data_IF_305590142061
#
_entry.id   IF_305590142061
#
_cell.length_a   1.000
_cell.length_b   1.000
_cell.length_c   1.000
_cell.angle_alpha   90.00
_cell.angle_beta   90.00
_cell.angle_gamma   90.00
#
_symmetry.space_group_name_H-M   'P 1'
#
loop_
_entity.id
_entity.type
_entity.pdbx_description
1 polymer ?
#
# COMPACT_ATOMS: atom_id res chain seq x y z
N UNK A 1 0.81 5.54 5.72
CA UNK A 1 1.32 4.43 5.43
C UNK A 1 1.60 4.17 4.26
N UNK A 2 0.70 3.58 3.79
CA UNK A 2 0.59 3.84 2.19
C UNK A 2 0.69 5.01 1.50
N UNK A 3 1.23 4.77 0.32
CA UNK A 3 1.14 6.31 -0.41
C UNK A 3 0.30 6.06 -1.80
N UNK A 4 -0.78 5.05 -1.64
CA UNK A 4 -1.38 4.97 -2.92
C UNK A 4 -0.46 4.02 -3.66
N UNK A 5 -1.39 3.56 -4.72
CA UNK A 5 -1.30 1.95 -5.21
C UNK A 5 -0.44 3.04 -7.43
N UNK A 6 0.64 2.14 -7.59
CA UNK A 6 0.89 1.89 -8.36
C UNK A 6 1.32 0.81 -9.44
N UNK A 7 0.94 0.75 -11.26
CA UNK A 7 0.87 0.02 -11.91
C UNK A 7 1.69 -1.13 -12.04
N UNK A 8 1.09 -2.14 -12.10
CA UNK A 8 1.84 -3.19 -12.35
C UNK A 8 2.74 -4.15 -13.32
N UNK A 9 3.61 -3.72 -13.96
CA UNK A 9 4.18 -4.04 -15.28
C UNK A 9 3.91 -5.69 -15.58
N UNK A 10 3.10 -5.97 -16.89
CA UNK A 10 3.00 -7.51 -17.37
C UNK A 10 1.78 -8.06 -16.95
N UNK A 11 0.47 -7.36 -15.90
CA UNK A 11 -0.60 -7.41 -15.79
C UNK A 11 -1.87 -6.76 -16.35
N UNK A 12 -2.56 -7.31 -16.31
CA UNK A 12 -4.23 -6.91 -16.49
C UNK A 12 -4.96 -5.58 -15.66
N UNK A 13 -3.54 -4.81 -15.97
CA UNK A 13 -4.29 -3.21 -14.73
C UNK A 13 -4.22 -3.65 -13.67
N UNK A 14 -3.46 -4.66 -13.15
CA UNK A 14 -3.41 -4.50 -11.75
C UNK A 14 -2.02 -3.47 -10.95
N UNK A 15 -2.62 -3.18 -10.06
CA UNK A 15 -1.65 -2.55 -9.06
C UNK A 15 -0.79 -3.11 -7.98
N UNK A 16 0.03 -2.23 -7.59
CA UNK A 16 0.73 -2.65 -6.29
C UNK A 16 0.66 -1.35 -5.51
N UNK A 17 0.52 -1.88 -4.34
CA UNK A 17 0.83 -0.25 -3.16
C UNK A 17 2.13 0.02 -2.55
N UNK A 18 2.91 1.63 -2.79
CA UNK A 18 3.79 1.92 -2.45
C UNK A 18 3.52 2.67 -1.06
N UNK A 19 4.64 2.87 -0.64
CA UNK A 19 4.69 3.80 0.99
C UNK A 19 5.63 3.01 1.73
N UNK A 20 6.89 2.20 1.34
CA UNK A 20 8.09 2.07 2.13
C UNK A 20 9.00 2.56 2.46
N UNK A 21 9.17 3.82 1.49
CA UNK A 21 10.04 4.57 1.72
C UNK A 21 9.89 5.43 2.96
N UNK A 22 11.00 5.71 4.15
CA UNK A 22 10.56 6.51 5.43
C UNK A 22 9.75 5.88 6.10
N UNK A 23 9.44 4.40 5.86
CA UNK A 23 7.81 4.23 6.55
C UNK A 23 8.22 3.83 8.62
N UNK A 24 9.32 3.34 8.84
CA UNK A 24 9.73 3.35 10.25
C UNK A 24 9.86 4.95 11.26
N UNK A 25 10.33 5.77 10.20
CA UNK A 25 10.83 7.09 10.56
C UNK A 25 9.04 7.73 10.72
N UNK A 26 8.47 7.47 10.08
CA UNK A 26 6.98 8.28 10.28
C UNK A 26 5.94 7.36 11.06
N UNK A 27 6.03 6.01 11.37
CA UNK A 27 5.32 5.42 12.24
C UNK A 27 5.62 5.89 13.23
N UNK A 28 7.55 6.22 13.94
CA UNK A 28 8.10 6.39 14.96
C UNK A 28 7.45 7.73 15.64
N UNK A 29 7.54 8.53 14.47
CA UNK A 29 6.52 10.13 14.83
C UNK A 29 4.81 9.58 15.35
N UNK A 30 4.33 8.99 13.98
CA UNK A 30 2.80 8.85 14.82
C UNK A 30 2.38 8.32 15.66
N UNK A 31 3.83 7.12 16.12
CA UNK A 31 3.25 6.66 18.21
C UNK A 31 3.84 7.66 18.62
N UNK A 32 5.16 8.61 18.58
CA UNK A 32 4.78 10.02 19.43
C UNK A 32 3.75 10.57 19.54
N UNK A 33 2.78 10.71 18.53
CA UNK A 33 1.95 11.65 18.48
C UNK A 33 0.56 10.82 18.78
N UNK A 34 0.59 9.77 19.33
CA UNK A 34 -0.55 8.68 20.19
C UNK A 34 -1.21 8.06 19.27
N UNK A 35 -0.65 8.16 18.01
CA UNK A 35 -1.48 6.38 16.99
C UNK A 35 -0.78 5.22 17.24
N UNK A 36 -2.14 4.30 17.66
CA UNK A 36 -1.58 3.05 17.89
C UNK A 36 -1.72 2.07 16.88
N UNK A 37 -2.24 2.20 15.57
CA UNK A 37 -2.53 1.49 14.86
C UNK A 37 -2.24 2.53 13.32
N UNK A 38 -2.50 1.89 12.77
CA UNK A 38 -2.29 1.90 11.28
C UNK A 38 -2.95 0.59 10.41
N UNK A 39 -3.29 1.72 9.18
CA UNK A 39 -3.86 1.23 7.39
C UNK A 39 -3.16 1.36 6.77
N UNK A 40 -2.92 -0.16 5.44
CA UNK A 40 -2.23 -0.14 4.54
C UNK A 40 -3.52 -1.08 4.06
N UNK A 41 -3.23 0.01 2.65
CA UNK A 41 -4.93 -0.67 1.70
C UNK A 41 -4.25 -0.93 0.04
N UNK A 42 -4.57 -2.50 0.24
CA UNK A 42 -3.98 -3.11 -1.11
C UNK A 42 -5.43 -3.31 -2.29
N UNK A 43 -5.18 -2.91 -3.59
CA UNK A 43 -6.39 -3.34 -4.54
C UNK A 43 -5.75 -3.99 -5.42
N UNK A 44 -7.35 -5.57 -5.41
CA UNK A 44 -6.91 -5.93 -6.50
C UNK A 44 -8.76 -6.17 -6.89
N UNK A 45 -8.49 -6.40 -7.90
CA UNK A 45 -9.81 -6.58 -9.27
C UNK A 45 -10.12 -8.14 -9.69
N UNK A 46 -11.34 -8.37 -9.52
CA UNK A 46 -11.72 -9.70 -10.12
C UNK A 46 -12.19 -9.71 -11.49
N UNK A 47 -11.47 -10.66 -12.18
CA UNK A 47 -12.04 -11.14 -13.66
C UNK A 47 -11.65 -11.88 -14.38
N UNK A 48 -11.79 -12.81 -15.55
CA UNK A 48 -11.21 -13.91 -15.73
C UNK A 48 -9.99 -14.09 -15.67
N UNK A 49 -9.04 -13.28 -15.39
CA UNK A 49 -7.61 -13.38 -15.69
C UNK A 49 -6.89 -12.40 -14.45
N UNK A 50 -7.41 -11.93 -13.82
CA UNK A 50 -7.09 -11.08 -12.54
C UNK A 50 -7.76 -11.79 -11.07
N UNK A 51 -7.18 -12.09 -9.74
CA UNK A 51 -5.91 -11.93 -9.37
C UNK A 51 -5.01 -12.42 -9.94
N UNK A 52 -3.49 -12.27 -10.48
CA UNK A 52 -3.29 -12.96 -11.44
C UNK A 52 -1.82 -13.99 -10.16
#
# INVERSE_FOLDING_TARGET
>A
LDKGTAPLAGTNGETTIQGLDGLAERCAQYKKDGADFGKWRAVLKITSTTPS
#
